data_IF_848191602427
#
_entry.id   IF_848191602427
#
_cell.length_a   1.000
_cell.length_b   1.000
_cell.length_c   1.000
_cell.angle_alpha   90.00
_cell.angle_beta   90.00
_cell.angle_gamma   90.00
#
_symmetry.space_group_name_H-M   'P 1'
#
loop_
_entity.id
_entity.type
_entity.pdbx_description
1 polymer ?
#
# COMPACT_ATOMS: atom_id res chain seq x y z
N UNK A 1 2.86 25.25 -24.36
CA UNK A 1 4.29 25.32 -24.11
C UNK A 1 4.88 26.11 -22.98
N UNK A 2 5.48 27.33 -23.63
CA UNK A 2 5.95 28.48 -22.82
C UNK A 2 4.91 28.37 -21.43
N UNK A 3 3.55 28.21 -21.51
CA UNK A 3 2.58 28.62 -20.53
C UNK A 3 2.92 27.41 -19.62
N UNK A 4 2.83 26.26 -19.91
CA UNK A 4 2.79 25.05 -19.34
C UNK A 4 4.32 24.71 -18.35
N UNK A 5 5.26 25.34 -19.32
CA UNK A 5 6.55 25.07 -18.65
C UNK A 5 6.83 26.38 -17.54
N UNK A 6 6.33 27.22 -17.79
CA UNK A 6 5.91 28.44 -16.57
C UNK A 6 5.09 27.94 -15.41
N UNK A 7 4.41 26.82 -15.20
CA UNK A 7 3.34 26.08 -14.39
C UNK A 7 4.25 25.18 -13.67
N UNK A 8 4.85 24.68 -14.07
CA UNK A 8 6.14 23.62 -13.84
C UNK A 8 6.63 24.25 -13.06
N UNK A 9 7.63 24.98 -13.33
CA UNK A 9 8.40 26.10 -12.61
C UNK A 9 7.75 26.72 -11.43
N UNK A 10 6.56 27.04 -11.68
CA UNK A 10 6.08 27.67 -10.22
C UNK A 10 5.56 26.30 -9.14
N UNK A 11 5.05 25.26 -9.63
CA UNK A 11 5.06 24.25 -8.99
C UNK A 11 6.54 23.45 -8.25
N UNK A 12 6.89 23.68 -8.59
CA UNK A 12 8.78 23.42 -8.26
C UNK A 12 8.62 24.15 -7.34
N UNK A 13 9.07 25.32 -7.58
CA UNK A 13 9.13 26.73 -6.49
C UNK A 13 8.39 26.40 -5.69
N UNK A 14 7.34 26.18 -5.68
CA UNK A 14 6.40 26.20 -4.25
C UNK A 14 6.95 24.52 -3.60
N UNK A 15 7.35 23.28 -4.30
CA UNK A 15 7.06 22.33 -3.60
C UNK A 15 8.57 22.36 -2.53
N UNK A 16 9.91 22.91 -3.22
CA UNK A 16 11.07 23.91 -2.79
C UNK A 16 10.86 24.37 -1.35
N UNK A 17 9.87 25.97 -1.34
CA UNK A 17 9.58 26.44 -0.46
C UNK A 17 9.07 25.66 0.80
N UNK A 18 8.23 24.66 0.39
CA UNK A 18 7.68 23.93 1.10
C UNK A 18 8.66 22.85 2.04
N UNK A 19 9.55 22.50 1.33
CA UNK A 19 10.43 21.68 1.97
C UNK A 19 11.68 22.76 2.55
N UNK A 20 11.93 23.91 2.47
CA UNK A 20 12.67 24.52 3.09
C UNK A 20 11.73 25.16 4.41
N UNK A 21 10.49 25.24 4.40
CA UNK A 21 9.63 25.48 5.87
C UNK A 21 9.57 24.59 6.32
N UNK A 22 9.71 23.27 6.13
CA UNK A 22 9.46 22.37 6.94
C UNK A 22 10.85 22.18 7.65
N UNK A 23 12.44 22.17 6.71
CA UNK A 23 13.25 22.00 7.44
C UNK A 23 13.84 23.13 8.37
N UNK A 24 13.37 24.06 7.96
CA UNK A 24 12.98 25.81 9.21
C UNK A 24 12.59 25.44 10.68
N UNK A 25 11.06 24.45 10.59
CA UNK A 25 10.28 24.06 11.99
C UNK A 25 11.80 23.17 12.82
N UNK A 26 12.50 22.93 12.82
CA UNK A 26 13.82 22.20 13.46
C UNK A 26 13.41 21.03 13.84
N UNK A 27 13.98 20.39 14.77
CA UNK A 27 14.09 18.67 14.83
C UNK A 27 12.84 17.89 14.51
N UNK A 28 12.91 17.10 13.68
CA UNK A 28 12.02 16.12 12.88
C UNK A 28 12.14 15.19 13.28
N UNK A 29 11.37 13.99 13.45
CA UNK A 29 11.86 11.91 13.22
C UNK A 29 11.79 11.56 11.70
N UNK A 30 11.20 12.76 11.36
CA UNK A 30 11.64 12.91 8.89
C UNK A 30 11.87 14.01 8.55
N UNK A 31 12.00 13.47 7.27
CA UNK A 31 12.72 14.88 6.49
C UNK A 31 12.09 14.50 5.24
N UNK A 32 11.60 15.78 4.63
CA UNK A 32 11.26 16.20 3.34
C UNK A 32 12.79 16.15 2.45
N UNK A 33 12.36 16.25 0.50
CA UNK A 33 12.98 16.28 -0.04
C UNK A 33 12.58 16.42 -1.42
N UNK A 34 13.57 16.96 -2.30
CA UNK A 34 13.15 16.54 -3.71
C UNK A 34 12.93 15.54 -4.56
N UNK A 35 11.79 15.22 -5.53
CA UNK A 35 11.64 13.74 -5.80
C UNK A 35 11.53 14.15 -7.30
N UNK A 36 10.84 12.86 -8.53
CA UNK A 36 10.84 13.33 -9.59
C UNK A 36 9.03 13.86 -10.17
N UNK A 37 8.54 14.22 -8.95
CA UNK A 37 6.62 14.69 -8.98
C UNK A 37 7.37 16.14 -8.46
N UNK A 38 8.61 16.80 -7.91
CA UNK A 38 8.84 18.03 -7.35
C UNK A 38 7.96 19.43 -8.66
N UNK A 39 7.88 19.30 -9.55
CA UNK A 39 7.05 20.11 -10.34
C UNK A 39 5.80 19.27 -10.87
N UNK A 40 5.04 18.66 -10.03
CA UNK A 40 3.22 18.35 -10.10
C UNK A 40 2.90 19.40 -9.72
N UNK A 41 1.46 19.70 -9.74
CA UNK A 41 0.25 20.28 -9.15
C UNK A 41 -0.31 19.41 -7.80
N UNK A 42 -0.79 20.07 -7.12
CA UNK A 42 -1.45 19.43 -5.90
C UNK A 42 -2.65 18.38 -7.08
N UNK A 43 -3.30 19.13 -7.77
CA UNK A 43 -4.41 18.71 -8.42
C UNK A 43 -3.95 17.15 -9.23
N UNK A 44 -2.67 16.99 -9.74
CA UNK A 44 -1.62 15.98 -9.89
C UNK A 44 -1.53 14.93 -9.33
N UNK A 45 -1.22 15.41 -8.05
CA UNK A 45 -0.51 14.24 -6.75
C UNK A 45 -2.10 13.36 -6.16
N UNK A 46 -3.24 14.72 -6.06
CA UNK A 46 -4.27 14.49 -5.14
C UNK A 46 -5.30 13.47 -6.36
N UNK A 47 -5.78 14.16 -7.11
CA UNK A 47 -6.97 13.53 -7.84
C UNK A 47 -5.95 12.29 -8.94
N UNK A 48 -4.96 11.88 -9.06
CA UNK A 48 -4.10 11.40 -10.33
C UNK A 48 -3.58 9.88 -9.44
N UNK A 49 -3.38 10.38 -8.26
CA UNK A 49 -2.23 9.41 -7.69
C UNK A 49 -3.36 8.59 -6.43
N UNK A 50 -4.40 9.42 -5.83
CA UNK A 50 -5.18 8.82 -4.55
C UNK A 50 -6.44 8.16 -5.07
N UNK A 51 -6.14 6.50 -4.99
CA UNK A 51 -7.64 5.63 -5.41
C UNK A 51 -8.04 5.00 -4.48
N UNK A 52 -7.37 5.28 -2.99
CA UNK A 52 -8.66 4.06 -2.20
C UNK A 52 -9.59 4.84 -2.01
N UNK A 53 -10.95 3.99 -2.07
CA UNK A 53 -12.47 4.36 -2.13
C UNK A 53 -13.62 3.02 -2.19
N UNK A 54 -13.96 3.50 -0.82
CA UNK A 54 -14.75 2.44 -0.12
C UNK A 54 -15.69 1.91 -1.55
N UNK A 55 -16.24 0.49 -1.76
CA UNK A 55 -17.29 0.75 -2.40
C UNK A 55 -19.03 1.25 -1.89
N UNK A 56 -19.22 1.66 -3.22
CA UNK A 56 -20.44 2.47 -3.05
C UNK A 56 -21.44 1.34 -2.83
N UNK A 57 -21.80 2.10 -1.25
CA UNK A 57 -22.78 1.18 -0.65
C UNK A 57 -23.14 1.63 0.93
N UNK A 58 -24.28 0.70 1.58
CA UNK A 58 -24.04 0.46 3.29
C UNK A 58 -22.60 0.01 3.64
N UNK A 59 -22.02 0.38 4.46
CA UNK A 59 -21.16 -0.53 4.86
C UNK A 59 -21.63 -1.50 5.78
N UNK A 60 -22.59 -1.46 6.47
CA UNK A 60 -23.20 -2.62 6.90
C UNK A 60 -23.71 -3.89 6.10
N UNK A 61 -23.80 -3.23 4.64
CA UNK A 61 -24.67 -4.45 3.44
C UNK A 61 -23.43 -5.01 3.12
N UNK A 62 -22.16 -4.80 3.42
CA UNK A 62 -21.07 -5.52 2.66
C UNK A 62 -21.42 -7.02 3.56
N UNK A 63 -22.63 -7.51 3.17
CA UNK A 63 -23.12 -9.04 3.16
C UNK A 63 -22.32 -10.06 2.75
N UNK A 64 -20.90 -10.00 2.94
CA UNK A 64 -20.12 -11.61 3.69
C UNK A 64 -21.00 -12.49 3.26
N UNK A 65 -21.45 -13.15 2.12
CA UNK A 65 -22.23 -14.31 2.14
C UNK A 65 -22.06 -15.21 3.14
N UNK A 66 -22.95 -15.69 3.79
CA UNK A 66 -23.11 -16.64 4.37
C UNK A 66 -21.71 -17.99 3.60
N UNK A 67 -20.75 -17.65 4.34
CA UNK A 67 -19.44 -18.72 3.99
C UNK A 67 -18.70 -18.02 3.83
N UNK A 68 -18.20 -16.61 2.87
CA UNK A 68 -17.40 -15.44 2.90
C UNK A 68 -17.18 -14.85 4.18
N UNK A 69 -17.61 -15.85 5.52
CA UNK A 69 -17.32 -14.43 6.79
C UNK A 69 -15.76 -14.21 6.69
N UNK A 70 -16.12 -12.26 7.03
CA UNK A 70 -15.17 -11.81 7.74
C UNK A 70 -15.19 -12.64 8.41
N UNK A 71 -14.19 -14.06 9.10
CA UNK A 71 -13.50 -14.36 10.63
C UNK A 71 -13.01 -13.40 10.81
N UNK A 72 -14.03 -12.73 11.85
CA UNK A 72 -13.19 -12.00 12.96
C UNK A 72 -12.99 -12.80 13.10
N UNK A 73 -11.29 -13.08 13.15
CA UNK A 73 -10.32 -14.15 13.49
C UNK A 73 -10.58 -14.29 15.17
N UNK A 74 -11.01 -15.50 15.13
CA UNK A 74 -11.73 -16.26 16.58
C UNK A 74 -10.41 -17.06 17.19
N UNK A 75 -9.36 -15.47 17.25
CA UNK A 75 -8.24 -16.01 18.19
C UNK A 75 -7.51 -17.25 18.21
N UNK A 76 -8.21 -18.00 17.33
CA UNK A 76 -7.06 -19.78 17.53
C UNK A 76 -5.97 -19.17 16.03
N UNK A 77 -5.10 -18.73 17.31
CA UNK A 77 -3.86 -19.11 16.49
C UNK A 77 -3.35 -20.49 16.47
N UNK A 78 -2.91 -20.82 15.36
CA UNK A 78 -2.85 -22.17 14.54
C UNK A 78 -1.64 -22.78 15.71
N UNK A 79 -1.90 -23.29 16.40
CA UNK A 79 -0.30 -24.33 17.50
C UNK A 79 0.30 -23.85 16.90
N UNK A 80 1.00 -23.55 18.30
CA UNK A 80 2.43 -22.44 17.74
C UNK A 80 2.55 -20.97 17.95
N UNK A 81 2.50 -20.21 18.73
CA UNK A 81 2.46 -18.90 19.23
C UNK A 81 3.77 -18.77 18.63
N UNK A 82 3.97 -17.91 17.35
CA UNK A 82 5.40 -17.18 16.67
C UNK A 82 5.33 -15.83 17.46
N UNK A 83 5.62 -15.83 18.32
CA UNK A 83 5.92 -14.64 19.10
C UNK A 83 6.66 -13.61 18.31
N UNK A 84 5.96 -12.02 17.68
CA UNK A 84 6.78 -11.66 16.85
C UNK A 84 7.70 -11.27 17.29
N UNK A 85 8.72 -10.85 16.47
CA UNK A 85 9.85 -10.30 17.32
C UNK A 85 10.00 -9.08 16.77
N UNK A 86 11.25 -8.23 17.62
CA UNK A 86 10.97 -6.89 18.23
C UNK A 86 11.20 -6.33 16.99
N UNK A 87 11.66 -6.72 15.62
CA UNK A 87 11.61 -6.38 14.28
C UNK A 87 11.48 -7.54 13.23
N UNK A 88 11.19 -7.08 11.80
CA UNK A 88 10.72 -7.51 10.98
C UNK A 88 10.56 -6.91 9.23
N UNK A 89 11.32 -7.86 8.36
CA UNK A 89 11.28 -7.07 7.24
C UNK A 89 11.56 -7.98 6.14
N UNK A 90 9.95 -8.24 5.38
CA UNK A 90 10.03 -8.82 4.31
C UNK A 90 10.42 -8.52 2.86
N UNK A 91 11.50 -7.31 3.12
CA UNK A 91 11.76 -7.39 1.88
C UNK A 91 13.29 -7.91 1.93
N UNK A 92 14.03 -8.65 2.81
CA UNK A 92 14.90 -9.07 2.81
C UNK A 92 14.54 -10.51 3.36
N UNK A 93 15.28 -11.67 2.57
CA UNK A 93 14.91 -13.21 3.08
C UNK A 93 16.25 -13.90 3.20
N UNK A 94 16.32 -14.66 4.08
CA UNK A 94 17.69 -15.89 4.45
C UNK A 94 17.18 -16.56 3.34
N UNK A 95 18.34 -16.84 2.94
CA UNK A 95 18.42 -18.16 1.67
C UNK A 95 20.14 -18.92 2.45
N UNK A 96 19.79 -20.01 2.67
CA UNK A 96 21.08 -20.97 3.09
C UNK A 96 22.17 -20.13 4.49
N UNK A 97 21.12 -19.21 5.35
CA UNK A 97 21.68 -18.36 6.32
C UNK A 97 22.77 -17.13 5.95
N UNK A 98 22.26 -16.93 4.79
CA UNK A 98 22.70 -15.52 3.90
C UNK A 98 21.59 -14.77 4.31
N UNK A 99 21.03 -13.37 4.55
CA UNK A 99 20.27 -12.62 4.45
C UNK A 99 20.40 -11.96 2.53
N UNK A 100 19.54 -12.03 2.03
CA UNK A 100 19.68 -11.19 0.50
C UNK A 100 18.37 -10.64 0.38
N UNK A 101 18.13 -9.61 -0.44
CA UNK A 101 17.08 -8.66 -0.69
C UNK A 101 15.58 -9.83 -1.35
N UNK A 102 14.76 -9.33 -1.14
CA UNK A 102 13.84 -10.11 -1.74
C UNK A 102 13.44 -9.04 -3.20
N UNK A 103 14.20 -8.98 -4.13
CA UNK A 103 13.43 -8.11 -5.22
C UNK A 103 12.62 -8.67 -5.93
N UNK A 104 11.46 -7.68 -4.94
CA UNK A 104 10.54 -7.33 -5.91
C UNK A 104 10.55 -5.85 -6.58
N UNK A 105 10.75 -5.15 -7.51
CA UNK A 105 10.72 -3.96 -7.70
C UNK A 105 10.14 -2.83 -7.42
N UNK A 106 10.06 -1.83 -7.16
CA UNK A 106 9.38 -0.41 -6.85
C UNK A 106 8.45 -0.43 -7.95
N UNK A 107 7.31 -0.22 -8.55
CA UNK A 107 6.70 0.45 -9.20
C UNK A 107 6.27 1.94 -9.05
N UNK A 108 5.44 2.87 -10.40
CA UNK A 108 4.89 3.87 -10.48
C UNK A 108 4.11 3.80 -10.67
N UNK A 109 3.00 4.18 -9.75
CA UNK A 109 1.30 4.03 -10.29
C UNK A 109 1.13 5.33 -11.46
N UNK A 110 2.01 6.37 -11.39
CA UNK A 110 1.89 7.33 -12.45
C UNK A 110 0.71 8.15 -12.12
N UNK A 111 0.07 9.13 -13.15
CA UNK A 111 -1.22 9.64 -13.05
C UNK A 111 -2.44 8.73 -13.35
N UNK A 112 -2.74 7.83 -12.54
CA UNK A 112 -3.55 7.25 -12.25
C UNK A 112 -4.21 6.56 -10.52
N UNK A 113 -5.19 6.86 -10.23
CA UNK A 113 -5.56 6.45 -8.57
C UNK A 113 -6.20 4.79 -8.72
N UNK A 114 -4.84 4.07 -8.54
CA UNK A 114 -4.51 2.59 -8.72
C UNK A 114 -3.83 2.30 -7.62
N UNK A 115 -3.16 3.32 -6.76
CA UNK A 115 -2.85 2.69 -5.42
C UNK A 115 -3.54 1.17 -4.88
N UNK A 116 -5.08 1.25 -5.04
CA UNK A 116 -5.33 -0.11 -4.52
C UNK A 116 -5.00 -1.48 -5.26
N UNK A 117 -5.15 -1.40 -7.23
CA UNK A 117 -4.38 -2.24 -7.74
C UNK A 117 -3.21 -2.35 -6.96
N UNK A 118 -2.45 -1.86 -7.00
CA UNK A 118 -0.56 -2.17 -6.82
C UNK A 118 -0.55 -2.74 -5.32
N UNK A 119 -1.34 -2.10 -4.49
CA UNK A 119 -1.31 -2.58 -3.23
C UNK A 119 -1.39 -4.19 -3.25
N UNK A 120 -2.57 -4.46 -3.57
CA UNK A 120 -3.10 -6.01 -4.10
C UNK A 120 -2.38 -6.51 -4.80
N UNK A 121 -1.54 -5.84 -6.03
CA UNK A 121 -0.92 -7.20 -6.51
C UNK A 121 0.25 -7.17 -5.88
N UNK A 122 1.12 -6.28 -4.90
CA UNK A 122 2.27 -6.06 -3.93
C UNK A 122 1.98 -7.86 -3.63
N UNK A 123 0.73 -7.31 -2.31
CA UNK A 123 0.05 -8.62 -1.63
C UNK A 123 0.54 -10.00 -2.30
N UNK A 124 0.05 -10.28 -3.71
CA UNK A 124 -0.12 -11.44 -4.37
C UNK A 124 1.58 -11.65 -4.53
N UNK A 125 2.39 -10.36 -4.95
CA UNK A 125 3.46 -10.88 -5.27
C UNK A 125 4.59 -11.57 -4.38
N UNK A 126 4.40 -10.83 -2.94
CA UNK A 126 4.94 -11.43 -1.47
C UNK A 126 4.43 -12.49 -1.12
N UNK A 127 3.47 -13.29 -1.56
CA UNK A 127 2.89 -14.43 -1.31
C UNK A 127 3.27 -15.20 -2.32
N UNK A 128 3.46 -15.15 -3.26
CA UNK A 128 4.35 -15.90 -4.42
C UNK A 128 5.64 -16.23 -4.07
N UNK A 129 5.87 -15.04 -3.75
CA UNK A 129 7.69 -14.85 -3.17
C UNK A 129 8.49 -16.14 -1.74
N UNK A 130 7.11 -15.69 -1.32
CA UNK A 130 7.36 -16.22 0.24
C UNK A 130 7.11 -17.71 0.17
N UNK A 131 6.19 -18.28 -0.40
CA UNK A 131 5.66 -19.15 -0.31
C UNK A 131 6.40 -20.36 -1.47
N UNK A 132 6.75 -19.85 -2.44
CA UNK A 132 7.94 -20.14 -3.96
C UNK A 132 9.06 -19.97 -3.94
N UNK A 133 9.27 -19.55 -3.04
CA UNK A 133 10.85 -18.69 -2.90
C UNK A 133 11.26 -18.32 -4.52
N UNK A 134 10.30 -17.71 -5.40
CA UNK A 134 10.60 -17.02 -7.00
C UNK A 134 9.59 -15.46 -6.72
N UNK A 135 10.63 -14.77 -7.57
CA UNK A 135 9.68 -13.44 -7.60
C UNK A 135 8.92 -13.61 -8.75
N UNK A 136 7.67 -13.23 -9.46
CA UNK A 136 6.63 -12.90 -10.20
C UNK A 136 6.52 -11.13 -10.16
N UNK A 137 6.66 -10.56 -11.43
CA UNK A 137 5.76 -9.17 -11.80
C UNK A 137 4.63 -9.55 -12.49
N UNK A 138 3.92 -9.40 -11.44
CA UNK A 138 2.35 -9.56 -12.23
C UNK A 138 1.22 -7.97 -12.61
N UNK A 139 0.59 -8.20 -13.29
CA UNK A 139 0.15 -6.78 -13.88
C UNK A 139 -1.48 -5.65 -12.90
N UNK A 140 -0.75 -4.78 -12.68
CA UNK A 140 -1.50 -3.62 -11.74
C UNK A 140 -2.73 -3.72 -12.95
N UNK A 141 -2.14 -3.59 -14.73
CA UNK A 141 -3.62 -3.19 -15.20
C UNK A 141 -4.86 -3.74 -15.12
N UNK A 142 -4.28 -5.10 -15.24
CA UNK A 142 -5.93 -5.90 -15.13
C UNK A 142 -6.66 -5.94 -14.33
N UNK A 143 -6.29 -5.74 -12.85
CA UNK A 143 -6.84 -4.75 -11.90
C UNK A 143 -7.60 -3.46 -12.05
N UNK A 144 -7.11 -3.01 -12.59
CA UNK A 144 -7.23 -1.55 -12.94
C UNK A 144 -8.33 -1.79 -14.49
N UNK A 145 -8.61 -2.38 -15.45
CA UNK A 145 -9.17 -2.83 -15.99
C UNK A 145 -10.44 -3.90 -16.31
N UNK A 146 -10.44 -4.38 -15.33
CA UNK A 146 -10.75 -5.90 -15.29
C UNK A 146 -11.76 -5.98 -13.57
N UNK A 147 -11.22 -5.33 -12.88
CA UNK A 147 -12.51 -5.48 -11.43
C UNK A 147 -13.23 -4.26 -11.57
N UNK A 148 -14.06 -4.56 -12.38
CA UNK A 148 -15.19 -3.94 -12.84
C UNK A 148 -16.23 -2.98 -11.74
N UNK A 149 -16.30 -3.84 -10.14
CA UNK A 149 -17.01 -2.89 -9.07
C UNK A 149 -16.16 -2.19 -8.43
N UNK A 150 -14.50 -1.45 -9.02
CA UNK A 150 -13.81 -0.63 -8.59
C UNK A 150 -13.82 0.38 -10.32
N UNK A 151 -13.49 1.13 -10.12
CA UNK A 151 -13.66 2.63 -10.84
C UNK A 151 -12.17 2.84 -11.57
N UNK A 152 -11.46 1.95 -11.63
CA UNK A 152 -10.06 1.92 -12.43
C UNK A 152 -9.20 2.80 -11.88
N UNK A 153 -8.67 3.89 -12.52
CA UNK A 153 -8.37 4.88 -11.92
C UNK A 153 -8.68 6.30 -11.77
N UNK A 154 -10.20 6.12 -11.42
CA UNK A 154 -11.25 6.40 -10.40
C UNK A 154 -10.83 5.82 -9.10
N UNK A 155 -10.18 5.05 -8.33
CA UNK A 155 -9.93 3.76 -7.24
C UNK A 155 -11.23 3.05 -6.98
N UNK A 156 -10.66 2.24 -6.00
CA UNK A 156 -11.31 0.84 -6.04
C UNK A 156 -10.62 0.63 -4.42
N UNK A 157 -11.24 -0.74 -3.74
CA UNK A 157 -11.16 -1.15 -2.97
C UNK A 157 -10.42 -2.54 -2.96
N UNK A 158 -9.82 -2.83 -1.75
CA UNK A 158 -8.91 -4.47 -1.66
C UNK A 158 -10.03 -5.56 -1.96
N UNK A 159 -11.70 -5.15 -0.80
CA UNK A 159 -12.58 -6.30 -0.86
C UNK A 159 -13.01 -6.60 -2.63
N UNK A 160 -13.20 -5.56 -3.76
CA UNK A 160 -13.54 -5.66 -4.98
C UNK A 160 -12.59 -6.46 -5.87
N UNK A 161 -11.44 -5.77 -5.36
CA UNK A 161 -9.96 -6.38 -6.04
C UNK A 161 -10.31 -8.02 -6.07
N UNK A 162 -10.35 -8.56 -4.65
CA UNK A 162 -10.03 -9.73 -4.31
C UNK A 162 -11.32 -10.71 -4.52
N UNK A 163 -12.41 -10.04 -4.77
CA UNK A 163 -14.15 -10.36 -5.06
C UNK A 163 -13.20 -10.84 -6.83
N UNK A 164 -13.32 -10.04 -7.73
CA UNK A 164 -12.69 -9.92 -9.37
C UNK A 164 -11.62 -11.50 -9.46
N UNK A 165 -10.53 -11.21 -8.61
CA UNK A 165 -9.47 -11.98 -8.94
C UNK A 165 -10.55 -13.84 -7.89
N UNK A 166 -10.84 -13.85 -7.30
CA UNK A 166 -11.51 -14.85 -6.84
C UNK A 166 -12.31 -15.57 -8.31
N UNK A 167 -13.35 -14.28 -8.54
CA UNK A 167 -13.98 -15.16 -9.79
C UNK A 167 -13.24 -15.20 -10.87
N UNK A 168 -12.33 -14.71 -11.06
CA UNK A 168 -11.37 -15.13 -12.56
C UNK A 168 -10.35 -16.34 -11.68
N UNK A 169 -11.35 -17.17 -11.18
CA UNK A 169 -10.01 -18.47 -11.05
C UNK A 169 -9.06 -17.86 -10.24
N UNK A 170 -8.32 -17.12 -9.38
CA UNK A 170 -7.59 -16.76 -8.85
C UNK A 170 -6.27 -16.65 -9.86
N UNK A 171 -6.88 -16.17 -11.35
CA UNK A 171 -5.15 -16.00 -11.97
C UNK A 171 -5.13 -14.22 -12.41
N UNK A 172 -4.06 -14.09 -12.32
CA UNK A 172 -3.55 -12.84 -12.58
C UNK A 172 -2.16 -12.91 -13.99
N UNK A 173 -2.20 -12.48 -14.96
CA UNK A 173 -1.32 -11.82 -16.01
C UNK A 173 0.09 -11.11 -15.51
N UNK A 174 1.11 -11.96 -15.99
CA UNK A 174 2.19 -11.24 -16.08
C UNK A 174 2.35 -9.26 -16.99
N UNK A 175 2.92 -8.90 -15.89
CA UNK A 175 3.31 -7.60 -15.55
C UNK A 175 3.75 -7.30 -17.73
N UNK A 176 4.81 -8.19 -18.08
CA UNK A 176 5.76 -7.92 -19.39
C UNK A 176 4.10 -7.97 -20.58
N UNK A 177 3.19 -9.40 -20.23
CA UNK A 177 2.13 -9.21 -21.46
C UNK A 177 0.97 -8.56 -21.05
N UNK A 178 1.02 -8.31 -20.15
CA UNK A 178 -0.22 -6.73 -19.98
C UNK A 178 0.64 -5.95 -19.21
N UNK A 179 1.04 -4.85 -20.01
CA UNK A 179 1.63 -3.71 -18.94
C UNK A 179 0.90 -2.77 -18.36
N UNK A 180 1.45 -1.99 -17.55
CA UNK A 180 0.52 -1.32 -17.06
C UNK A 180 0.58 0.58 -17.91
N UNK A 181 -0.61 0.93 -18.15
CA UNK A 181 -0.50 1.89 -18.91
C UNK A 181 -0.72 3.22 -18.23
N UNK A 182 -1.41 3.09 -16.90
CA UNK A 182 -1.71 4.66 -15.76
C UNK A 182 -2.87 4.93 -16.78
N UNK A 183 -3.67 4.17 -17.12
CA UNK A 183 -5.24 4.75 -17.44
C UNK A 183 -5.94 3.47 -17.79
N UNK A 184 -7.49 3.16 -17.37
CA UNK A 184 -8.72 2.72 -17.86
C UNK A 184 -8.77 2.28 -18.77
N UNK A 185 -8.89 1.04 -19.24
CA UNK A 185 -8.56 0.41 -20.53
C UNK A 185 -9.91 -0.31 -20.84
N UNK A 186 -10.00 -1.37 -21.63
CA UNK A 186 -10.81 -2.57 -22.22
C UNK A 186 -10.18 -3.84 -21.33
N UNK A 187 -11.33 -4.64 -20.53
CA UNK A 187 -10.27 -5.70 -19.46
C UNK A 187 -9.58 -6.83 -20.81
N UNK A 188 -8.62 -6.78 -21.00
CA UNK A 188 -7.38 -7.35 -21.71
C UNK A 188 -7.33 -9.09 -20.87
N UNK A 189 -8.15 -9.58 -19.68
CA UNK A 189 -7.32 -10.72 -19.04
C UNK A 189 -7.27 -11.39 -20.13
N UNK A 190 -6.38 -12.83 -20.09
CA UNK A 190 -5.98 -13.69 -20.94
C UNK A 190 -6.07 -14.97 -19.53
N UNK A 191 -6.76 -16.01 -19.58
CA UNK A 191 -6.66 -16.82 -18.73
C UNK A 191 -5.21 -18.13 -19.38
N UNK A 192 -4.26 -18.62 -18.12
CA UNK A 192 -3.20 -19.36 -18.49
C UNK A 192 -2.36 -18.38 -19.57
N UNK A 193 -2.18 -17.37 -18.95
CA UNK A 193 -1.93 -16.09 -19.87
C UNK A 193 -0.01 -16.32 -20.06
N UNK A 194 0.81 -16.49 -20.50
CA UNK A 194 2.71 -16.24 -20.47
C UNK A 194 2.62 -14.94 -19.42
N UNK A 195 3.84 -16.04 -18.69
CA UNK A 195 4.01 -14.54 -17.14
C UNK A 195 3.20 -14.59 -16.15
N UNK A 196 2.50 -15.37 -16.09
CA UNK A 196 0.66 -15.21 -15.34
C UNK A 196 1.12 -15.95 -14.17
N UNK A 197 0.55 -15.84 -13.05
CA UNK A 197 0.51 -16.52 -11.85
C UNK A 197 -1.33 -17.35 -11.73
N UNK A 198 -0.95 -18.23 -11.71
CA UNK A 198 -2.87 -19.29 -11.14
C UNK A 198 -2.57 -19.28 -9.19
N UNK A 199 -2.70 -18.64 -8.53
CA UNK A 199 -2.92 -18.93 -7.76
C UNK A 199 -3.86 -19.99 -7.08
N UNK A 200 -3.57 -21.09 -5.72
CA UNK A 200 -4.82 -22.11 -5.06
C UNK A 200 -5.40 -21.02 -4.69
N UNK A 201 -6.65 -21.80 -3.93
CA UNK A 201 -7.67 -20.84 -3.38
C UNK A 201 -7.14 -20.40 -2.30
N UNK A 202 -7.65 -18.70 -2.03
CA UNK A 202 -7.20 -18.07 -1.25
C UNK A 202 -8.64 -17.13 -0.52
N UNK A 203 -8.41 -17.20 0.94
CA UNK A 203 -8.95 -16.45 1.68
C UNK A 203 -8.30 -14.60 1.60
N UNK A 204 -9.55 -13.88 2.38
CA UNK A 204 -8.34 -12.96 3.21
C UNK A 204 -9.23 -12.54 4.27
N UNK A 205 -8.09 -11.87 5.24
CA UNK A 205 -8.59 -11.60 6.50
C UNK A 205 -8.32 -10.38 6.99
N UNK A 206 -9.26 -9.44 8.21
CA UNK A 206 -9.08 -8.26 8.58
C UNK A 206 -8.37 -7.98 10.07
N UNK A 207 -6.76 -7.97 9.98
CA UNK A 207 -6.32 -8.50 11.34
C UNK A 207 -6.36 -7.24 12.24
N UNK A 208 -7.00 -5.95 12.17
CA UNK A 208 -8.10 -5.32 12.78
C UNK A 208 -9.18 -5.20 13.47
N UNK A 209 -9.14 -5.75 14.11
CA UNK A 209 -10.61 -6.08 14.91
C UNK A 209 -11.38 -5.42 16.19
N UNK A 210 -10.22 -4.74 16.43
CA UNK A 210 -10.31 -3.40 17.41
C UNK A 210 -9.21 -2.55 17.43
N UNK A 211 -9.75 -1.38 17.67
CA UNK A 211 -8.27 -0.42 17.65
C UNK A 211 -7.06 -0.48 18.62
N UNK A 212 -7.43 -0.97 19.75
CA UNK A 212 -6.57 -1.31 21.28
C UNK A 212 -5.30 -2.37 20.52
N UNK A 213 -5.96 -3.69 19.89
CA UNK A 213 -4.89 -4.65 19.54
C UNK A 213 -4.40 -4.64 17.91
N UNK A 214 -4.71 -3.38 17.21
CA UNK A 214 -4.81 -3.09 15.90
C UNK A 214 -3.36 -3.59 15.64
N UNK A 215 -2.07 -2.78 16.34
CA UNK A 215 -1.07 -2.99 15.87
C UNK A 215 -0.19 -4.42 16.38
N UNK A 216 -0.44 -5.06 17.30
CA UNK A 216 -0.38 -6.78 17.76
C UNK A 216 -0.68 -7.36 17.03
N UNK A 217 -1.83 -7.69 15.98
CA UNK A 217 -2.70 -8.29 15.34
C UNK A 217 -1.96 -8.02 13.83
N UNK A 218 -1.72 -7.32 13.45
CA UNK A 218 -0.93 -6.33 12.17
C UNK A 218 0.63 -6.86 12.69
N UNK A 219 1.27 -7.09 13.45
CA UNK A 219 2.37 -7.71 13.56
C UNK A 219 2.68 -9.30 13.05
N UNK A 220 1.56 -9.88 14.04
CA UNK A 220 1.19 -10.88 14.05
C UNK A 220 0.97 -11.51 12.85
N UNK A 221 -0.23 -10.77 12.16
CA UNK A 221 -0.47 -11.51 10.87
C UNK A 221 0.88 -11.82 9.68
N UNK A 222 1.45 -9.90 9.93
CA UNK A 222 2.70 -10.41 9.22
C UNK A 222 3.77 -11.19 8.93
N UNK A 223 4.24 -11.90 10.45
CA UNK A 223 5.00 -12.50 10.95
C UNK A 223 4.57 -13.75 9.95
N UNK A 224 2.90 -14.48 10.41
CA UNK A 224 2.70 -15.46 10.13
C UNK A 224 2.20 -16.00 8.85
N UNK A 225 1.37 -14.58 7.81
CA UNK A 225 1.16 -14.75 6.57
C UNK A 225 1.79 -13.80 5.59
N UNK A 226 2.42 -12.99 5.80
CA UNK A 226 3.44 -11.67 5.09
C UNK A 226 2.94 -10.82 5.64
N UNK A 227 2.86 -9.56 3.89
CA UNK A 227 2.73 -8.80 3.77
C UNK A 227 0.99 -7.98 4.23
N UNK A 228 0.66 -7.00 4.90
CA UNK A 228 -0.47 -6.88 5.07
C UNK A 228 -0.65 -5.09 4.14
N UNK A 229 -1.88 -5.07 3.21
CA UNK A 229 -2.50 -4.34 2.90
C UNK A 229 -3.06 -3.26 3.70
N UNK A 230 -3.04 -1.82 3.42
CA UNK A 230 -3.99 -1.12 4.59
C UNK A 230 -3.88 0.54 3.85
N UNK A 231 -4.83 1.44 4.28
CA UNK A 231 -5.19 2.50 3.77
C UNK A 231 -4.44 3.42 4.81
N UNK A 232 -4.03 4.31 4.15
CA UNK A 232 -3.59 5.49 4.79
C UNK A 232 -4.31 6.52 4.34
N UNK A 233 -4.70 8.03 5.25
CA UNK A 233 -4.36 9.12 4.78
C UNK A 233 -3.50 10.02 4.74
N UNK A 234 -3.23 10.17 3.15
CA UNK A 234 -2.56 10.95 3.16
C UNK A 234 -2.25 12.96 2.64
N UNK A 235 -3.26 13.12 2.96
CA UNK A 235 -4.20 14.95 2.90
C UNK A 235 -5.20 15.05 2.20
N UNK A 236 -5.71 15.70 1.75
CA UNK A 236 -6.72 16.35 1.17
C UNK A 236 -6.77 18.04 0.84
N UNK A 237 -7.70 18.33 0.24
CA UNK A 237 -7.71 20.01 0.30
C UNK A 237 -7.66 20.93 1.09
N UNK A 238 -7.78 20.44 1.97
CA UNK A 238 -8.19 21.15 3.44
C UNK A 238 -7.08 21.18 4.17
N UNK A 239 -6.40 19.86 4.00
CA UNK A 239 -5.14 19.35 4.63
C UNK A 239 -3.73 19.65 3.92
N UNK A 240 -3.37 20.20 3.16
CA UNK A 240 -2.19 20.78 2.38
C UNK A 240 -0.73 20.21 3.05
N UNK A 241 -0.84 20.63 3.89
CA UNK A 241 0.24 20.21 5.07
C UNK A 241 0.39 18.94 5.01
N UNK A 242 -0.35 17.84 5.06
CA UNK A 242 -0.55 16.41 5.10
C UNK A 242 -0.34 16.22 4.08
N UNK A 243 -0.43 16.19 2.82
CA UNK A 243 -0.23 15.71 1.49
C UNK A 243 1.51 16.66 1.30
N UNK A 244 1.68 17.51 1.71
CA UNK A 244 3.29 18.36 1.42
C UNK A 244 4.56 17.44 2.03
N UNK A 245 3.89 16.56 3.55
CA UNK A 245 4.85 15.97 4.26
C UNK A 245 4.90 14.50 3.70
N UNK A 246 3.92 13.55 2.74
CA UNK A 246 3.45 12.93 1.76
C UNK A 246 4.53 12.72 0.59
N UNK A 247 4.21 13.77 -0.04
CA UNK A 247 3.99 14.06 -1.35
C UNK A 247 5.84 13.77 -1.59
N UNK A 248 6.89 14.70 -0.35
CA UNK A 248 7.94 15.22 0.03
C UNK A 248 8.78 14.07 0.43
N UNK A 249 8.42 12.99 1.28
CA UNK A 249 8.77 12.18 1.89
C UNK A 249 10.07 11.88 2.08
N UNK A 250 11.10 12.22 2.48
CA UNK A 250 12.41 11.43 2.14
C UNK A 250 13.03 10.07 2.74
N UNK A 251 13.13 10.25 4.32
CA UNK A 251 13.83 9.63 4.89
C UNK A 251 12.94 9.80 6.64
N UNK A 252 13.40 8.94 7.47
CA UNK A 252 12.98 9.03 8.61
C UNK A 252 11.39 8.58 9.08
N UNK A 253 10.73 8.26 9.92
CA UNK A 253 9.60 7.85 10.55
C UNK A 253 8.58 9.25 10.66
N UNK A 254 7.50 9.24 9.74
CA UNK A 254 6.93 10.39 10.09
C UNK A 254 5.44 10.58 11.05
N UNK A 255 5.82 11.54 11.49
CA UNK A 255 4.91 11.56 13.03
C UNK A 255 3.87 12.79 12.16
N UNK A 256 2.38 12.56 12.16
CA UNK A 256 1.78 14.08 12.19
C UNK A 256 1.01 13.96 13.25
N UNK A 257 0.71 15.44 13.72
CA UNK A 257 -0.86 15.96 14.42
C UNK A 257 -1.60 15.71 13.45
N UNK A 258 -2.88 15.56 13.86
CA UNK A 258 -4.11 15.78 13.06
C UNK A 258 -4.57 14.87 12.26
N UNK A 259 -3.66 13.98 11.92
CA UNK A 259 -3.79 12.98 10.43
C UNK A 259 -5.18 11.91 10.83
N UNK A 260 -5.72 11.97 9.78
CA UNK A 260 -8.03 11.78 9.85
C UNK A 260 -7.43 10.25 10.28
N UNK A 261 -8.03 9.36 10.94
CA UNK A 261 -7.92 7.83 11.17
C UNK A 261 -9.57 7.23 10.71
N UNK A 262 -10.79 7.63 10.50
CA UNK A 262 -11.69 7.12 9.63
C UNK A 262 -11.85 6.13 8.80
N UNK A 263 -12.07 5.51 8.29
CA UNK A 263 -11.77 4.41 7.47
C UNK A 263 -12.37 5.04 6.02
N UNK A 264 -13.46 5.70 6.47
CA UNK A 264 -14.17 6.92 5.15
C UNK A 264 -13.33 7.79 4.79
N UNK A 265 -12.21 8.54 5.51
CA UNK A 265 -11.30 9.11 5.24
C UNK A 265 -10.00 8.91 4.24
N UNK A 266 -9.64 7.68 4.59
CA UNK A 266 -8.71 6.65 4.18
C UNK A 266 -8.67 7.34 2.61
N UNK A 267 -7.40 7.51 1.78
CA UNK A 267 -7.79 8.01 0.42
C UNK A 267 -6.08 7.22 -0.45
N UNK A 268 -5.08 7.00 0.02
CA UNK A 268 -4.20 5.98 -0.24
C UNK A 268 -4.11 4.84 0.11
N UNK A 269 -3.84 3.87 -0.81
CA UNK A 269 -3.52 2.18 -0.43
C UNK A 269 -1.69 1.92 -0.65
N UNK A 270 -1.44 1.20 0.20
CA UNK A 270 -0.25 0.82 0.91
C UNK A 270 0.21 -0.60 1.56
N UNK A 271 1.19 -1.09 1.75
CA UNK A 271 1.26 -2.28 1.79
C UNK A 271 2.54 -1.96 3.02
N UNK A 272 2.21 -2.77 4.36
CA UNK A 272 3.28 -2.85 5.54
C UNK A 272 3.83 -4.16 4.82
N UNK A 273 5.27 -3.74 5.09
CA UNK A 273 6.47 -4.93 4.22
C UNK A 273 7.19 -5.42 6.14
N UNK A 274 7.32 -4.28 6.80
CA UNK A 274 8.13 -4.76 7.94
C UNK A 274 7.60 -3.89 8.87
N UNK A 275 8.56 -4.03 10.23
CA UNK A 275 8.62 -3.28 11.45
C UNK A 275 9.55 -2.98 11.91
N UNK A 276 9.86 -2.23 12.93
CA UNK A 276 11.07 -2.06 13.93
C UNK A 276 11.11 -1.01 14.88
N UNK A 277 11.97 -0.89 15.58
CA UNK A 277 12.50 0.20 16.53
C UNK A 277 13.27 1.05 15.89
N UNK A 278 13.24 2.45 15.76
CA UNK A 278 14.90 2.97 15.40
C UNK A 278 15.29 3.24 16.53
N UNK A 279 16.75 3.09 16.37
CA UNK A 279 18.01 2.51 17.46
C UNK A 279 18.12 4.05 18.68
N UNK A 280 18.29 5.04 17.54
CA UNK A 280 18.60 6.22 17.96
C UNK A 280 17.45 7.09 19.16
N UNK A 281 16.12 6.93 18.59
CA UNK A 281 15.10 7.78 19.45
C UNK A 281 13.90 7.18 20.13
N UNK A 282 14.35 5.53 19.92
CA UNK A 282 13.75 4.69 20.77
C UNK A 282 11.84 4.11 20.33
N UNK A 283 11.68 4.76 18.93
CA UNK A 283 10.55 5.33 18.04
C UNK A 283 10.00 3.83 17.30
N UNK A 284 8.95 3.10 17.81
CA UNK A 284 8.37 2.01 16.93
C UNK A 284 8.10 2.73 15.57
N UNK A 285 8.41 1.69 14.61
CA UNK A 285 7.73 2.21 13.18
C UNK A 285 7.10 0.76 12.57
N UNK A 286 6.21 1.37 11.59
CA UNK A 286 6.01 0.31 10.41
C UNK A 286 7.37 0.91 9.13
N UNK A 287 7.43 -0.23 8.32
CA UNK A 287 8.02 -0.16 7.56
C UNK A 287 7.49 -0.42 6.10
N UNK A 288 6.81 0.66 5.29
CA UNK A 288 5.86 0.58 4.29
C UNK A 288 6.57 0.92 3.49
N UNK A 289 5.64 -0.10 1.93
CA UNK A 289 5.66 -0.06 0.48
C UNK A 289 5.30 0.55 0.04
N UNK A 290 5.36 1.61 -1.06
CA UNK A 290 5.07 2.82 -1.52
C UNK A 290 4.48 2.32 -3.19
N UNK A 291 3.97 2.99 -4.07
CA UNK A 291 4.04 2.78 -5.49
C UNK A 291 4.07 4.43 -6.14
N UNK A 292 5.14 5.02 -5.55
CA UNK A 292 5.39 6.09 -6.14
C UNK A 292 6.73 6.25 -6.76
N UNK A 293 7.32 5.04 -7.41
CA UNK A 293 8.45 4.66 -8.29
C UNK A 293 9.74 5.12 -6.73
N UNK A 294 10.97 4.92 -7.35
CA UNK A 294 11.89 4.61 -6.33
C UNK A 294 12.75 5.98 -6.30
N UNK A 295 12.62 6.88 -6.53
CA UNK A 295 12.85 8.67 -6.49
C UNK A 295 12.50 9.08 -5.30
N UNK A 296 11.16 8.58 -5.30
CA UNK A 296 9.94 8.94 -3.82
C UNK A 296 10.71 8.05 -2.76
N UNK A 297 10.63 8.99 -1.37
CA UNK A 297 10.88 8.03 0.31
C UNK A 297 12.49 7.67 -0.19
N UNK A 298 12.79 6.26 0.81
CA UNK A 298 13.96 5.70 1.18
C UNK A 298 13.67 4.58 -0.26
N UNK A 299 13.97 4.91 -1.30
CA UNK A 299 14.03 3.81 -2.25
C UNK A 299 12.79 3.49 -2.83
N UNK A 300 11.47 4.10 -2.34
CA UNK A 300 10.03 3.44 -2.92
C UNK A 300 9.49 2.97 -1.50
N UNK A 301 9.51 3.08 -0.49
CA UNK A 301 9.51 2.72 1.11
C UNK A 301 9.52 4.19 1.97
N UNK A 302 8.79 3.72 3.38
CA UNK A 302 8.99 4.90 4.01
C UNK A 302 8.28 3.96 5.76
N UNK A 303 8.93 5.20 6.87
CA UNK A 303 8.93 4.45 7.75
C UNK A 303 7.32 5.54 8.47
N UNK A 304 6.61 5.20 9.25
CA UNK A 304 5.30 6.03 9.78
C UNK A 304 5.30 5.06 11.56
N UNK A 305 5.08 6.13 12.43
CA UNK A 305 4.92 5.37 13.46
C UNK A 305 3.83 4.36 13.63
N UNK A 306 4.33 3.29 14.62
CA UNK A 306 3.51 2.10 15.44
C UNK A 306 2.86 2.12 16.25
N UNK A 307 1.70 1.67 16.61
CA UNK A 307 1.25 1.82 17.57
C UNK A 307 0.52 2.80 17.98
N UNK A 308 -0.26 4.30 17.33
CA UNK A 308 -0.96 5.06 17.81
C UNK A 308 -1.54 5.00 16.25
N UNK A 309 -1.86 4.39 15.34
CA UNK A 309 -2.98 4.43 14.49
C UNK A 309 -2.42 5.75 13.39
N UNK A 310 -1.17 5.79 13.14
CA UNK A 310 -0.84 6.90 12.64
C UNK A 310 -1.47 7.56 11.35
N UNK A 311 -2.31 8.18 11.00
CA UNK A 311 -2.68 7.95 9.30
C UNK A 311 -3.98 7.68 9.34
N UNK A 312 -4.21 6.72 10.33
CA UNK A 312 -5.15 5.33 10.07
C UNK A 312 -4.67 4.25 9.24
N UNK A 313 -3.32 4.09 9.21
CA UNK A 313 -2.18 2.77 8.59
C UNK A 313 -2.84 1.55 9.72
N UNK A 314 -3.60 1.87 10.80
CA UNK A 314 -3.91 0.47 11.81
C UNK A 314 -5.33 0.53 11.84
N UNK A 315 -6.41 1.05 10.93
CA UNK A 315 -7.45 0.94 10.91
C UNK A 315 -8.10 -0.22 10.10
N UNK A 316 -7.68 -0.61 9.40
CA UNK A 316 -7.95 -1.45 8.50
C UNK A 316 -6.60 -2.09 8.34
N UNK A 317 -6.24 -3.76 8.21
CA UNK A 317 -5.06 -4.28 7.56
C UNK A 317 -5.79 -5.78 7.62
N UNK A 318 -5.98 -5.80 5.43
CA UNK A 318 -5.78 -6.85 4.62
C UNK A 318 -4.76 -8.13 4.32
N UNK A 319 -5.32 -9.46 5.16
CA UNK A 319 -3.75 -10.37 4.82
C UNK A 319 -4.49 -10.99 4.26
N UNK A 320 -3.91 -11.79 3.17
CA UNK A 320 -4.36 -13.33 2.32
C UNK A 320 -3.63 -14.27 2.62
N UNK A 321 -4.37 -15.84 2.47
CA UNK A 321 -4.10 -17.09 3.14
C UNK A 321 -4.89 -18.42 2.35
N UNK A 322 -4.28 -19.55 2.66
CA UNK A 322 -5.03 -20.58 2.45
C UNK A 322 -6.15 -20.31 3.47
N UNK A 323 -7.36 -20.87 3.24
CA UNK A 323 -8.37 -21.29 3.92
C UNK A 323 -7.99 -22.41 4.45
N UNK A 324 -8.49 -22.70 5.75
CA UNK A 324 -8.03 -23.86 6.56
C UNK A 324 -9.07 -25.06 6.09
#
# INVERSE_FOLDING_TARGET
RKSDDNLRFISFNNTLHDILDDYRQGEKTYTLGLNDHADWTEDEWRILRNGFRLPKGNLSNMNVKPGDRLLTWKGRLSKGRTIPPTSYDLTKMVVSGTTVPLVLSIKDQGRCGSCYAFAFISLLEFQYAIQLKKSASLSEQQMVDCSYNDGGCNGGYFTNTFDYFKNNNYQVNGAPYYPYRAVQGNCGFRSNAAGGVIFGRLGYWNAVTNSATAAANIQQALVNYGVIYVGIYVGSDTDKRISSIFDNYKTGIIQISECLTSVEQLNHAVVIVGYGVDSTTGLPYWKVRNTWGTSWGEGGYFKIQRGVNMCGIETEGFFIARPA
#
